data_IF_918185913094
#
_entry.id   IF_918185913094
#
_cell.length_a   1.000
_cell.length_b   1.000
_cell.length_c   1.000
_cell.angle_alpha   90.00
_cell.angle_beta   90.00
_cell.angle_gamma   90.00
#
_symmetry.space_group_name_H-M   'P 1'
#
loop_
_entity.id
_entity.type
_entity.pdbx_description
1 polymer ?
#
# COMPACT_ATOMS: atom_id res chain seq x y z
N UNK A 1 -29.66 42.11 -10.93
CA UNK A 1 -29.47 41.03 -10.19
C UNK A 1 -29.75 39.69 -10.43
N UNK A 2 -31.02 39.60 -10.24
CA UNK A 2 -31.25 37.90 -10.74
C UNK A 2 -30.43 37.24 -11.68
N UNK A 3 -30.37 37.75 -12.75
CA UNK A 3 -29.46 36.94 -13.92
C UNK A 3 -28.38 36.14 -13.48
N UNK A 4 -27.76 37.15 -12.43
CA UNK A 4 -26.25 36.81 -12.30
C UNK A 4 -26.48 35.75 -11.77
N UNK A 5 -27.18 35.86 -10.41
CA UNK A 5 -27.15 35.21 -9.44
C UNK A 5 -27.79 33.19 -10.29
N UNK A 6 -28.69 33.64 -11.28
CA UNK A 6 -28.69 32.06 -11.54
C UNK A 6 -27.45 31.92 -12.60
N UNK A 7 -26.56 32.67 -13.15
CA UNK A 7 -25.38 32.22 -13.88
C UNK A 7 -24.44 31.72 -13.27
N UNK A 8 -24.37 32.15 -11.89
CA UNK A 8 -23.15 32.21 -10.50
C UNK A 8 -23.87 30.63 -9.86
N UNK A 9 -25.08 30.30 -9.75
CA UNK A 9 -25.31 29.18 -9.44
C UNK A 9 -24.90 28.06 -10.34
N UNK A 10 -25.30 28.55 -11.46
CA UNK A 10 -25.31 27.41 -12.55
C UNK A 10 -23.57 26.93 -12.80
N UNK A 11 -22.25 27.62 -12.62
CA UNK A 11 -21.15 28.06 -12.23
C UNK A 11 -20.64 26.90 -11.10
N UNK A 12 -21.25 27.07 -10.49
CA UNK A 12 -21.35 26.32 -8.79
C UNK A 12 -21.68 24.87 -9.04
N UNK A 13 -23.07 24.74 -10.10
CA UNK A 13 -23.35 23.37 -10.22
C UNK A 13 -22.54 22.31 -10.94
N UNK A 14 -22.27 23.12 -11.92
CA UNK A 14 -21.39 22.71 -13.05
C UNK A 14 -20.10 21.76 -12.12
N UNK A 15 -19.39 23.08 -11.12
CA UNK A 15 -17.74 22.82 -10.40
C UNK A 15 -17.77 21.39 -9.51
N UNK A 16 -19.73 21.39 -8.81
CA UNK A 16 -19.54 20.81 -7.41
C UNK A 16 -20.02 19.41 -8.66
N UNK A 17 -20.43 19.28 -9.70
CA UNK A 17 -20.24 17.95 -10.75
C UNK A 17 -19.42 17.41 -10.78
N UNK A 18 -18.15 18.48 -11.24
CA UNK A 18 -17.13 17.27 -11.93
C UNK A 18 -16.19 17.16 -10.70
N UNK A 19 -16.54 17.70 -9.88
CA UNK A 19 -15.64 17.29 -8.33
C UNK A 19 -15.74 16.17 -7.65
N UNK A 20 -17.27 15.80 -8.05
CA UNK A 20 -17.78 14.63 -7.24
C UNK A 20 -17.73 13.58 -8.31
N UNK A 21 -17.64 13.06 -9.40
CA UNK A 21 -17.78 12.40 -10.21
C UNK A 21 -16.05 11.62 -9.99
N UNK A 22 -15.01 12.34 -10.10
CA UNK A 22 -13.73 11.99 -10.05
C UNK A 22 -13.06 11.18 -8.80
N UNK A 23 -13.82 11.05 -7.57
CA UNK A 23 -13.76 10.40 -6.78
C UNK A 23 -14.36 8.82 -6.76
N UNK A 24 -15.33 8.82 -7.51
CA UNK A 24 -16.27 7.37 -7.54
C UNK A 24 -15.70 6.27 -8.51
N UNK A 25 -14.55 6.66 -9.27
CA UNK A 25 -13.57 5.77 -9.92
C UNK A 25 -12.64 5.28 -9.58
N UNK A 26 -11.90 5.53 -8.46
CA UNK A 26 -10.68 5.00 -7.74
C UNK A 26 -11.26 3.01 -7.74
N UNK A 27 -11.99 2.21 -8.78
CA UNK A 27 -11.59 0.82 -8.38
C UNK A 27 -10.70 0.56 -7.57
N UNK A 28 -10.17 -0.57 -6.35
CA UNK A 28 -9.58 -0.78 -5.72
C UNK A 28 -8.94 -2.22 -6.32
N UNK A 29 -7.63 -1.76 -7.06
CA UNK A 29 -7.20 -2.59 -8.30
C UNK A 29 -6.68 -3.77 -7.23
N UNK A 30 -6.56 -4.91 -7.26
CA UNK A 30 -5.66 -5.65 -6.23
C UNK A 30 -4.85 -6.99 -7.47
N UNK A 31 -4.06 -6.91 -6.62
CA UNK A 31 -2.85 -8.30 -7.36
C UNK A 31 -3.02 -9.12 -6.54
N UNK A 32 -3.15 -11.00 -6.92
CA UNK A 32 -2.56 -11.92 -5.92
C UNK A 32 -1.25 -11.92 -6.28
N UNK A 33 -0.32 -12.35 -5.01
CA UNK A 33 0.96 -12.77 -4.84
C UNK A 33 0.76 -14.17 -4.41
N UNK A 34 1.79 -14.54 -5.28
CA UNK A 34 1.29 -16.60 -5.65
C UNK A 34 2.73 -16.37 -4.44
N UNK A 35 2.99 -17.20 -3.59
CA UNK A 35 4.37 -17.29 -3.23
C UNK A 35 4.94 -18.99 -2.59
N UNK A 36 5.45 -19.68 -3.98
CA UNK A 36 5.76 -20.85 -4.00
C UNK A 36 7.52 -21.28 -3.88
N UNK A 37 7.97 -21.29 -2.73
CA UNK A 37 9.24 -21.65 -1.94
C UNK A 37 9.40 -22.95 -1.41
N UNK A 38 10.55 -23.32 -1.45
CA UNK A 38 10.83 -24.12 -0.89
C UNK A 38 11.96 -24.38 0.11
N UNK A 39 12.03 -24.16 1.58
CA UNK A 39 13.45 -24.26 2.58
C UNK A 39 13.81 -25.34 2.93
N UNK A 40 14.71 -25.04 2.63
CA UNK A 40 15.78 -26.46 2.81
C UNK A 40 16.97 -26.47 3.92
N UNK A 41 16.10 -27.28 5.07
CA UNK A 41 17.24 -26.99 6.28
C UNK A 41 18.49 -27.20 5.98
N UNK A 42 19.44 -26.97 6.87
CA UNK A 42 20.58 -27.58 6.90
C UNK A 42 20.67 -28.46 7.41
N UNK A 43 20.05 -29.44 7.93
CA UNK A 43 20.39 -30.93 7.98
C UNK A 43 19.82 -31.48 6.86
N UNK A 44 21.16 -32.26 6.10
CA UNK A 44 20.91 -33.19 4.47
C UNK A 44 19.97 -34.49 4.85
N UNK A 45 19.25 -34.55 5.87
CA UNK A 45 18.36 -35.49 5.71
C UNK A 45 16.69 -35.05 5.89
N UNK A 46 16.75 -33.74 6.38
CA UNK A 46 14.99 -33.04 6.13
C UNK A 46 14.26 -33.22 4.78
N UNK A 47 13.60 -33.50 4.33
CA UNK A 47 12.50 -33.38 3.32
C UNK A 47 12.31 -31.50 3.10
N UNK A 48 12.16 -30.63 1.96
CA UNK A 48 12.59 -29.34 1.84
C UNK A 48 10.48 -29.44 2.32
N UNK A 49 10.68 -28.15 2.94
CA UNK A 49 9.28 -27.56 3.67
C UNK A 49 8.79 -26.45 2.53
N UNK A 50 7.91 -27.54 1.68
CA UNK A 50 7.11 -26.39 0.38
C UNK A 50 5.91 -25.70 1.19
N UNK A 51 6.66 -24.40 1.11
CA UNK A 51 5.33 -23.09 1.61
C UNK A 51 5.06 -22.47 -0.24
N UNK A 52 3.14 -22.40 0.74
CA UNK A 52 2.75 -22.31 -0.66
C UNK A 52 1.07 -21.41 -0.77
N UNK A 53 1.55 -20.21 -0.13
CA UNK A 53 0.76 -19.08 0.09
C UNK A 53 0.49 -18.07 -1.11
N UNK A 54 -1.42 -17.89 -1.41
CA UNK A 54 -1.81 -16.74 -2.13
C UNK A 54 -2.02 -15.80 -1.32
N UNK A 55 -1.43 -14.51 -1.11
CA UNK A 55 -2.13 -13.57 -0.63
C UNK A 55 -2.56 -12.61 -1.78
N UNK A 56 -3.69 -12.02 -1.19
CA UNK A 56 -4.10 -10.85 -2.06
C UNK A 56 -3.81 -9.58 -1.44
N UNK A 57 -3.09 -8.25 -2.29
CA UNK A 57 -2.97 -7.46 -2.17
C UNK A 57 -3.35 -6.12 -3.16
N UNK A 58 -3.94 -5.32 -2.01
CA UNK A 58 -4.33 -3.94 -3.02
C UNK A 58 -3.06 -3.67 -3.83
N UNK A 59 -3.59 -2.99 -5.25
CA UNK A 59 -2.58 -2.41 -5.91
C UNK A 59 -2.12 -0.93 -5.61
N UNK A 60 -0.89 0.10 -4.88
CA UNK A 60 -0.40 1.08 -4.55
C UNK A 60 -1.15 1.32 -3.48
N UNK A 61 -0.61 0.39 -2.23
CA UNK A 61 -1.45 0.68 -0.71
C UNK A 61 -1.09 2.09 -0.33
N UNK A 62 -1.75 2.74 0.25
CA UNK A 62 -1.40 4.42 0.84
C UNK A 62 -0.53 3.94 1.91
N UNK A 63 -0.44 3.05 2.65
CA UNK A 63 0.16 2.60 4.00
C UNK A 63 0.09 1.59 4.40
N UNK A 64 1.82 1.07 4.51
CA UNK A 64 2.35 -0.10 4.97
C UNK A 64 3.36 -0.15 5.99
N UNK A 65 3.09 -1.31 7.42
CA UNK A 65 3.45 -1.20 8.49
C UNK A 65 4.66 -2.20 7.81
N UNK A 66 5.97 -2.11 8.38
CA UNK A 66 7.12 -2.62 8.12
C UNK A 66 8.17 -2.85 9.41
N UNK A 67 8.49 -4.79 9.55
CA UNK A 67 9.32 -4.79 10.75
C UNK A 67 10.79 -4.90 10.55
N UNK A 68 10.80 -5.35 9.36
CA UNK A 68 12.18 -5.50 9.41
C UNK A 68 13.15 -4.47 8.22
N UNK A 69 14.34 -4.23 9.22
CA UNK A 69 15.02 -3.42 8.29
C UNK A 69 15.56 -3.72 6.96
N UNK A 70 15.48 -4.82 6.21
CA UNK A 70 15.94 -4.97 5.09
C UNK A 70 15.08 -3.98 4.11
N UNK A 71 13.72 -4.68 4.86
CA UNK A 71 12.53 -4.33 3.87
C UNK A 71 12.18 -2.54 3.54
N UNK A 72 12.66 -2.47 4.86
CA UNK A 72 12.69 -0.72 5.00
C UNK A 72 13.70 -0.20 3.85
N UNK A 73 14.76 -0.77 3.95
CA UNK A 73 15.95 -0.39 3.24
C UNK A 73 15.58 -0.33 1.65
N UNK A 74 14.58 -1.86 1.17
CA UNK A 74 13.87 -1.35 -0.39
C UNK A 74 12.88 -0.97 -0.15
N UNK A 75 12.19 -0.58 0.67
CA UNK A 75 11.16 0.53 0.31
C UNK A 75 11.50 2.18 0.26
N UNK A 76 12.89 2.55 0.82
CA UNK A 76 13.46 3.87 0.77
C UNK A 76 14.47 3.92 -0.60
N UNK A 77 14.73 3.05 -0.83
CA UNK A 77 15.58 2.90 -2.18
C UNK A 77 14.14 2.96 -3.66
N UNK A 78 13.41 2.70 -3.58
CA UNK A 78 12.09 2.86 -4.56
C UNK A 78 11.30 4.20 -3.57
N UNK A 79 11.78 4.47 -3.19
CA UNK A 79 11.22 6.73 -2.71
C UNK A 79 10.07 5.94 -2.21
N UNK A 80 9.39 5.67 -1.71
CA UNK A 80 8.21 5.29 -1.25
C UNK A 80 7.78 5.47 0.75
N UNK A 81 9.16 6.10 1.33
CA UNK A 81 8.87 6.15 2.31
C UNK A 81 8.03 7.09 3.18
N UNK A 82 7.20 8.21 2.10
CA UNK A 82 6.18 8.79 2.96
C UNK A 82 4.71 7.72 3.29
N UNK A 83 4.51 6.52 2.43
CA UNK A 83 3.93 5.40 2.72
C UNK A 83 3.96 4.43 4.14
N UNK A 84 5.69 4.68 4.85
CA UNK A 84 5.73 3.73 5.99
C UNK A 84 4.75 4.40 7.18
N UNK A 85 4.57 3.19 8.09
CA UNK A 85 4.02 3.49 9.05
C UNK A 85 5.15 2.61 9.98
N UNK A 86 6.31 3.27 10.78
CA UNK A 86 7.37 2.65 11.33
C UNK A 86 6.36 1.85 12.79
N UNK A 87 6.66 1.30 13.16
CA UNK A 87 6.20 0.31 14.57
C UNK A 87 7.64 0.69 15.45
N UNK A 88 8.18 1.45 15.87
CA UNK A 88 9.12 1.64 16.60
C UNK A 88 8.56 1.04 17.78
N UNK A 89 9.06 -0.29 17.91
CA UNK A 89 9.22 -1.17 18.90
C UNK A 89 10.48 -1.88 19.11
N UNK A 90 11.78 -1.27 19.18
CA UNK A 90 13.08 -1.48 19.40
C UNK A 90 13.07 -1.06 20.73
N UNK A 91 13.11 -1.59 21.72
CA UNK A 91 13.65 -1.46 23.06
C UNK A 91 14.94 -1.84 22.86
N UNK A 92 15.99 -1.22 22.41
CA UNK A 92 17.32 -1.81 22.87
C UNK A 92 18.53 -3.06 22.37
N UNK A 93 18.04 -3.05 21.18
CA UNK A 93 19.04 -4.17 20.63
C UNK A 93 20.00 -3.20 19.92
N UNK A 94 20.66 -2.23 21.05
CA UNK A 94 22.09 -1.54 20.97
C UNK A 94 23.46 -1.83 21.95
N UNK A 95 23.35 -3.21 22.16
CA UNK A 95 24.31 -3.32 22.88
C UNK A 95 24.92 -5.11 21.72
N UNK A 96 25.97 -4.97 22.15
CA UNK A 96 26.93 -6.51 21.05
C UNK A 96 26.68 -5.98 19.42
#
# INVERSE_FOLDING_TARGET
MKRFKNLFAAFLLVTFAFTFTSKAFAADKTVKVENNYAIKSEDKKSNPKMVNETVTVKKNPQKVVVYDLGALDTITALGKEKMLLLFQNLNMALIC
#
